data_IF_983675780291
#
_entry.id   IF_983675780291
#
_cell.length_a   1.000
_cell.length_b   1.000
_cell.length_c   1.000
_cell.angle_alpha   90.00
_cell.angle_beta   90.00
_cell.angle_gamma   90.00
#
_symmetry.space_group_name_H-M   'P 1'
#
loop_
_entity.id
_entity.type
_entity.pdbx_description
1 polymer ?
#
# COMPACT_ATOMS: atom_id res chain seq x y z
N UNK A 1 -10.58 -17.40 24.06
CA UNK A 1 -9.99 -16.29 24.31
C UNK A 1 -8.67 -15.78 23.76
N UNK A 2 -7.42 -16.78 24.08
CA UNK A 2 -6.59 -16.32 24.61
C UNK A 2 -6.06 -17.02 22.58
N UNK A 3 -6.40 -17.79 22.45
CA UNK A 3 -5.77 -17.97 20.84
C UNK A 3 -6.94 -16.74 20.21
N UNK A 4 -7.83 -16.60 19.84
CA UNK A 4 -7.73 -15.35 19.57
C UNK A 4 -7.51 -13.85 19.45
N UNK A 5 -6.38 -13.51 20.80
CA UNK A 5 -5.81 -12.47 20.84
C UNK A 5 -4.59 -13.00 20.22
N UNK A 6 -4.10 -14.12 20.21
CA UNK A 6 -2.84 -14.14 19.29
C UNK A 6 -2.59 -14.47 18.15
N UNK A 7 -3.82 -14.76 17.32
CA UNK A 7 -4.34 -14.87 15.68
C UNK A 7 -4.05 -13.34 15.32
N UNK A 8 -5.04 -12.34 16.42
CA UNK A 8 -5.01 -11.03 16.08
C UNK A 8 -3.52 -10.14 16.16
N UNK A 9 -3.17 -10.68 17.01
CA UNK A 9 -1.10 -10.50 16.79
C UNK A 9 -0.55 -10.43 15.84
N UNK A 10 -0.82 -12.03 15.62
CA UNK A 10 -0.15 -12.74 14.09
C UNK A 10 -0.57 -11.88 13.06
N UNK A 11 -2.03 -11.44 13.13
CA UNK A 11 -2.38 -10.96 11.91
C UNK A 11 -1.77 -9.20 11.69
N UNK A 12 -1.65 -8.53 12.79
CA UNK A 12 -1.16 -7.40 13.05
C UNK A 12 0.40 -7.28 12.65
N UNK A 13 1.25 -8.10 12.87
CA UNK A 13 2.15 -8.56 12.91
C UNK A 13 2.18 -8.51 11.02
N UNK A 14 1.75 -9.35 10.33
CA UNK A 14 1.65 -9.55 9.13
C UNK A 14 1.33 -8.46 8.46
N UNK A 15 0.07 -7.26 8.63
CA UNK A 15 0.00 -6.06 8.34
C UNK A 15 1.40 -4.99 8.66
N UNK A 16 2.11 -5.00 9.58
CA UNK A 16 2.87 -4.21 9.53
C UNK A 16 4.23 -4.77 8.77
N UNK A 17 4.21 -6.28 8.49
CA UNK A 17 5.59 -6.83 7.45
C UNK A 17 5.14 -5.98 6.10
N UNK A 18 3.46 -6.67 5.79
CA UNK A 18 3.16 -5.85 4.45
C UNK A 18 3.01 -4.50 4.12
N UNK A 19 2.99 -3.55 5.23
CA UNK A 19 3.69 -1.88 5.19
C UNK A 19 4.53 -2.25 4.67
N UNK A 20 5.34 -2.67 5.19
CA UNK A 20 6.95 -2.27 5.02
C UNK A 20 6.95 -2.78 3.53
N UNK A 21 6.60 -4.17 3.26
CA UNK A 21 7.04 -4.29 2.03
C UNK A 21 6.19 -3.34 0.72
N UNK A 22 4.64 -3.03 1.16
CA UNK A 22 4.52 -1.79 0.18
C UNK A 22 5.26 -0.72 0.22
N UNK A 23 5.53 -0.30 1.56
CA UNK A 23 6.75 1.07 1.52
C UNK A 23 7.80 0.70 0.48
N UNK A 24 7.88 -0.56 0.45
CA UNK A 24 9.72 -0.72 0.12
C UNK A 24 9.43 -0.86 -1.55
N UNK A 25 8.15 -1.30 -1.76
CA UNK A 25 7.89 -1.23 -3.77
C UNK A 25 7.33 0.01 -4.30
N UNK A 26 6.81 1.08 -3.33
CA UNK A 26 6.67 2.35 -3.58
C UNK A 26 7.92 3.05 -4.15
N UNK A 27 8.84 2.79 -4.02
CA UNK A 27 9.96 3.09 -4.49
C UNK A 27 10.46 2.70 -5.88
N UNK A 28 9.42 1.88 -6.45
CA UNK A 28 9.71 1.17 -7.73
C UNK A 28 9.43 2.33 -8.94
N UNK A 29 8.34 3.26 -8.76
CA UNK A 29 7.69 3.94 -9.69
C UNK A 29 8.53 5.35 -9.53
N UNK A 30 9.59 5.63 -8.90
CA UNK A 30 10.44 6.61 -8.91
C UNK A 30 11.62 6.03 -9.90
N UNK A 31 11.57 5.17 -10.70
CA UNK A 31 12.33 4.97 -11.62
C UNK A 31 12.03 5.48 -12.93
N UNK A 32 10.63 5.69 -13.01
CA UNK A 32 9.65 5.93 -14.59
C UNK A 32 10.25 7.86 -13.96
N UNK A 33 10.04 8.20 -12.72
CA UNK A 33 10.10 9.45 -12.53
C UNK A 33 11.38 10.12 -13.13
N UNK A 34 12.43 8.94 -12.87
CA UNK A 34 13.64 9.65 -13.13
C UNK A 34 14.12 9.46 -14.33
N UNK A 35 13.69 8.06 -15.25
CA UNK A 35 13.50 8.11 -17.08
C UNK A 35 12.73 9.43 -17.41
N UNK A 36 11.93 9.25 -16.96
CA UNK A 36 11.35 11.15 -17.57
C UNK A 36 11.58 12.48 -17.06
N UNK A 37 12.62 12.42 -15.77
CA UNK A 37 13.69 13.56 -15.68
C UNK A 37 15.17 13.30 -16.55
N UNK A 38 15.21 12.13 -17.19
CA UNK A 38 16.41 12.52 -18.35
C UNK A 38 15.47 12.52 -19.08
N UNK A 39 14.88 11.98 -19.88
CA UNK A 39 13.94 12.38 -21.38
C UNK A 39 13.83 14.20 -21.33
N UNK A 40 13.15 14.58 -20.30
CA UNK A 40 13.20 15.88 -20.33
C UNK A 40 14.71 16.92 -20.21
N UNK A 41 15.70 16.42 -19.54
CA UNK A 41 16.84 16.47 -19.63
C UNK A 41 17.30 16.63 -21.07
N UNK A 42 17.33 15.47 -21.80
CA UNK A 42 17.78 15.39 -22.88
C UNK A 42 16.87 16.31 -23.96
N UNK A 43 16.13 16.29 -23.52
CA UNK A 43 15.44 17.19 -25.18
C UNK A 43 15.45 18.84 -25.15
N UNK A 44 16.03 18.95 -23.26
CA UNK A 44 16.13 20.30 -23.41
C UNK A 44 18.11 20.90 -24.03
N UNK A 45 18.61 19.63 -23.60
CA UNK A 45 20.01 20.37 -23.64
C UNK A 45 20.76 19.10 -24.37
N UNK A 46 20.21 17.94 -25.52
CA UNK A 46 20.54 17.08 -26.01
C UNK A 46 20.54 17.99 -27.71
N UNK A 47 22.02 17.70 -28.07
CA UNK A 47 22.39 18.45 -29.57
C UNK A 47 21.75 17.05 -30.57
N UNK A 48 21.03 17.03 -31.03
CA UNK A 48 20.79 15.61 -31.94
C UNK A 48 21.90 15.52 -33.31
N UNK A 49 22.43 14.44 -32.60
CA UNK A 49 22.93 13.51 -34.33
C UNK A 49 21.96 13.39 -35.54
N UNK A 50 22.95 13.46 -36.45
CA UNK A 50 22.51 13.65 -37.68
C UNK A 50 21.38 12.01 -38.09
N UNK A 51 20.26 11.99 -38.29
CA UNK A 51 19.48 11.14 -38.27
C UNK A 51 18.91 10.26 -36.89
N UNK A 52 19.11 11.15 -35.43
CA UNK A 52 18.57 10.87 -34.06
C UNK A 52 17.54 12.04 -33.63
N UNK A 53 16.48 11.45 -33.47
CA UNK A 53 15.10 12.32 -32.83
C UNK A 53 15.30 11.97 -31.44
N UNK A 54 15.48 13.59 -30.79
CA UNK A 54 15.24 13.67 -29.30
C UNK A 54 13.74 13.30 -28.98
N UNK A 55 14.18 12.53 -28.00
CA UNK A 55 12.83 12.32 -27.00
C UNK A 55 11.67 13.69 -26.75
N UNK A 56 10.19 13.34 -27.77
CA UNK A 56 9.53 14.91 -27.20
C UNK A 56 9.37 14.81 -25.63
N UNK A 57 9.49 16.15 -25.24
CA UNK A 57 9.66 16.29 -24.08
C UNK A 57 8.16 16.57 -23.38
N UNK A 58 7.14 16.38 -23.84
CA UNK A 58 6.05 16.05 -23.33
C UNK A 58 6.00 14.55 -22.86
N UNK A 59 6.56 13.29 -23.36
CA UNK A 59 7.15 12.07 -22.70
C UNK A 59 7.38 12.08 -21.68
N UNK A 60 8.29 13.25 -21.28
CA UNK A 60 9.21 12.66 -20.00
C UNK A 60 8.76 13.86 -18.89
N UNK A 61 7.39 14.40 -19.21
CA UNK A 61 6.12 15.04 -18.30
C UNK A 61 5.51 14.07 -17.89
N UNK A 62 4.88 13.27 -19.21
CA UNK A 62 4.07 12.38 -18.80
C UNK A 62 5.06 11.11 -17.50
N UNK A 63 5.77 10.62 -17.80
CA UNK A 63 6.41 9.47 -17.13
C UNK A 63 7.14 10.27 -15.76
N UNK A 64 7.05 11.24 -15.19
CA UNK A 64 7.52 12.08 -13.96
C UNK A 64 6.34 12.11 -13.24
N UNK A 65 4.82 12.55 -14.22
CA UNK A 65 3.41 12.83 -13.78
C UNK A 65 2.81 11.08 -13.03
N UNK A 66 3.17 10.07 -13.98
CA UNK A 66 2.67 9.16 -13.89
C UNK A 66 3.89 8.24 -12.34
N UNK A 67 4.82 8.39 -12.90
CA UNK A 67 5.97 7.92 -11.80
C UNK A 67 5.74 8.38 -9.97
N UNK A 68 5.46 10.18 -10.14
CA UNK A 68 4.65 10.62 -8.77
C UNK A 68 3.79 10.24 -8.17
N UNK A 69 2.55 10.06 -9.08
CA UNK A 69 1.27 9.73 -8.96
C UNK A 69 1.14 8.70 -8.05
N UNK A 70 2.13 6.96 -8.81
CA UNK A 70 2.02 6.05 -8.14
C UNK A 70 2.81 5.99 -7.00
N UNK A 71 3.85 6.72 -7.05
CA UNK A 71 4.95 6.34 -5.54
C UNK A 71 4.03 7.08 -4.57
N UNK A 72 2.74 8.65 -4.94
CA UNK A 72 2.05 8.96 -3.56
C UNK A 72 1.40 8.02 -3.39
N UNK A 73 0.53 7.13 -4.34
CA UNK A 73 -0.53 6.18 -3.74
C UNK A 73 0.24 4.86 -3.51
N UNK A 74 1.29 4.68 -3.59
CA UNK A 74 1.91 3.33 -3.13
C UNK A 74 2.35 3.87 -1.73
N UNK A 75 2.73 5.09 -1.32
CA UNK A 75 3.39 5.17 0.03
C UNK A 75 1.51 5.84 1.12
N UNK A 76 0.48 6.19 0.20
CA UNK A 76 -0.66 6.26 0.84
C UNK A 76 -1.43 4.66 1.61
N UNK A 77 -0.97 3.94 0.20
CA UNK A 77 -1.57 2.16 0.74
C UNK A 77 -0.80 2.13 1.99
N UNK A 78 0.57 2.26 1.70
CA UNK A 78 1.31 1.63 2.89
C UNK A 78 0.78 2.12 4.35
N UNK A 79 0.52 3.45 4.00
CA UNK A 79 0.27 4.23 5.45
C UNK A 79 -1.01 3.14 5.76
N UNK A 80 -2.20 3.41 5.00
CA UNK A 80 -3.38 2.73 5.54
C UNK A 80 -3.36 1.36 6.12
N UNK A 81 -2.14 0.45 5.08
CA UNK A 81 -2.10 -1.15 5.66
C UNK A 81 -1.50 -0.98 7.28
N UNK A 82 -0.55 -0.09 7.41
CA UNK A 82 0.12 -0.06 8.82
C UNK A 82 -1.40 0.62 9.64
N UNK A 83 -2.01 1.55 9.40
CA UNK A 83 -3.35 1.92 10.83
C UNK A 83 -4.07 0.64 11.06
N UNK A 84 -4.43 -0.30 9.61
CA UNK A 84 -5.35 -1.16 9.61
C UNK A 84 -4.49 -2.24 10.52
N UNK A 85 -2.83 -2.58 10.68
CA UNK A 85 -2.56 -3.72 11.78
C UNK A 85 -2.67 -2.61 12.85
N UNK A 86 -2.07 -1.34 12.84
CA UNK A 86 -2.57 -0.37 14.43
C UNK A 86 -3.91 -0.92 14.77
N UNK A 87 -4.94 -0.75 14.55
CA UNK A 87 -6.50 -1.01 14.67
C UNK A 87 -6.79 -2.26 15.14
N UNK A 88 -6.15 -3.42 14.47
CA UNK A 88 -6.36 -4.96 14.72
C UNK A 88 -5.83 -4.78 16.11
N UNK A 89 -4.19 -4.80 16.23
CA UNK A 89 -3.67 -4.50 17.40
C UNK A 89 -4.22 -3.77 18.88
N UNK A 90 -5.20 -3.10 18.17
CA UNK A 90 -5.87 -2.02 19.66
C UNK A 90 -7.62 -2.40 19.62
N UNK A 91 -7.80 -3.20 18.57
CA UNK A 91 -8.94 -4.05 18.89
C UNK A 91 -10.54 -2.54 18.84
N UNK A 92 -9.67 -1.39 17.67
CA UNK A 92 -10.33 -0.44 17.02
C UNK A 92 -11.09 -0.53 15.65
N UNK A 93 -12.05 0.21 15.73
CA UNK A 93 -12.51 0.50 14.53
C UNK A 93 -12.37 -1.04 13.34
N UNK A 94 -13.12 -1.81 13.71
CA UNK A 94 -13.85 -3.13 12.93
C UNK A 94 -13.85 -2.67 11.81
N UNK A 95 -14.74 -1.83 11.44
CA UNK A 95 -15.23 -1.53 9.79
C UNK A 95 -14.56 -0.81 9.12
N UNK A 96 -13.09 0.28 9.95
CA UNK A 96 -12.02 0.40 8.91
C UNK A 96 -10.87 -0.79 8.66
N UNK A 97 -10.83 -2.09 9.52
CA UNK A 97 -10.01 -2.69 9.12
C UNK A 97 -10.74 -3.92 8.66
N UNK A 98 -11.73 -4.09 8.08
CA UNK A 98 -12.35 -4.75 6.90
C UNK A 98 -12.17 -4.41 5.62
N UNK A 99 -12.54 -2.90 5.86
CA UNK A 99 -12.57 -2.26 4.48
C UNK A 99 -10.98 -2.08 3.48
N UNK A 100 -10.03 -2.07 4.76
CA UNK A 100 -9.05 -2.21 4.15
C UNK A 100 -8.47 -3.66 3.77
N UNK A 101 -8.95 -4.59 4.54
CA UNK A 101 -8.63 -5.85 3.79
C UNK A 101 -9.22 -6.26 3.12
N UNK A 102 -10.53 -5.86 2.52
CA UNK A 102 -10.70 -5.76 0.83
C UNK A 102 -10.33 -5.08 0.02
N UNK A 103 -9.74 -3.78 0.29
CA UNK A 103 -8.89 -3.16 -0.60
C UNK A 103 -7.59 -3.92 -0.64
N UNK A 104 -7.18 -4.52 0.58
CA UNK A 104 -6.04 -5.29 0.44
C UNK A 104 -5.80 -6.46 -0.27
N UNK A 105 -7.40 -7.52 -0.92
CA UNK A 105 -7.74 -8.13 -1.68
C UNK A 105 -7.02 -8.04 -3.17
N UNK A 106 -7.18 -6.63 -3.49
CA UNK A 106 -7.02 -6.35 -4.81
C UNK A 106 -5.49 -6.20 -5.46
N UNK A 107 -4.63 -6.18 -4.47
CA UNK A 107 -3.29 -6.51 -4.60
C UNK A 107 -3.11 -7.82 -4.51
N UNK A 108 -2.85 -8.12 -6.07
CA UNK A 108 -2.49 -9.76 -5.63
C UNK A 108 -0.99 -9.55 -6.06
N UNK A 109 -0.05 -11.12 -5.75
CA UNK A 109 -0.49 -12.13 -4.94
C UNK A 109 -0.76 -11.93 -3.26
N UNK A 110 -0.19 -11.10 -2.78
CA UNK A 110 0.25 -10.90 -1.33
C UNK A 110 -0.85 -10.32 -0.60
N UNK A 111 -1.37 -9.02 -1.48
CA UNK A 111 -2.61 -8.32 -0.71
C UNK A 111 -3.40 -9.69 -0.35
N UNK A 112 -4.11 -9.96 -1.61
CA UNK A 112 -5.26 -11.38 -1.20
C UNK A 112 -4.98 -12.11 -0.30
N UNK A 113 -4.09 -12.75 -0.25
CA UNK A 113 -3.21 -13.39 0.81
C UNK A 113 -3.83 -13.31 2.29
N UNK A 114 -3.49 -11.81 2.65
CA UNK A 114 -3.36 -10.80 3.81
C UNK A 114 -4.99 -10.76 4.22
N UNK A 115 -5.58 -9.81 3.14
CA UNK A 115 -7.10 -9.46 3.35
C UNK A 115 -7.55 -10.81 3.47
N UNK A 116 -7.95 -11.65 2.50
CA UNK A 116 -8.66 -13.02 3.03
C UNK A 116 -8.52 -13.73 4.15
N UNK A 117 -7.29 -13.48 4.53
CA UNK A 117 -7.26 -13.86 5.83
C UNK A 117 -7.42 -13.00 7.17
N UNK A 118 -7.22 -11.89 6.68
CA UNK A 118 -8.26 -10.94 7.60
C UNK A 118 -9.83 -11.16 7.94
N UNK A 119 -9.57 -11.14 6.83
CA UNK A 119 -11.74 -11.15 6.60
C UNK A 119 -12.13 -12.48 7.70
N UNK A 120 -11.79 -13.75 7.14
CA UNK A 120 -11.85 -15.20 7.68
C UNK A 120 -11.96 -14.30 9.69
N UNK A 121 -10.58 -14.33 9.45
CA UNK A 121 -10.28 -14.10 11.27
C UNK A 121 -11.48 -12.98 12.24
N UNK A 122 -11.51 -11.58 11.48
CA UNK A 122 -12.46 -10.46 11.58
C UNK A 122 -14.01 -10.76 11.41
N UNK A 123 -14.90 -11.97 10.71
CA UNK A 123 -15.71 -12.66 10.79
C UNK A 123 -16.28 -13.63 11.66
N UNK A 124 -15.10 -14.44 12.34
CA UNK A 124 -15.56 -14.99 13.56
C UNK A 124 -16.11 -14.06 14.88
N UNK A 125 -17.26 -14.10 15.56
CA UNK A 125 -18.28 -13.76 16.61
C UNK A 125 -17.36 -13.88 17.80
N UNK A 126 -16.28 -14.63 18.12
CA UNK A 126 -15.22 -14.34 19.42
C UNK A 126 -14.58 -12.78 19.11
N UNK A 127 -14.39 -12.33 17.97
CA UNK A 127 -13.29 -11.66 17.39
C UNK A 127 -14.29 -10.43 17.46
N UNK A 128 -15.18 -10.43 16.69
CA UNK A 128 -16.59 -9.18 16.95
C UNK A 128 -17.02 -8.77 18.47
N UNK A 129 -16.85 -9.75 19.33
CA UNK A 129 -17.34 -9.45 20.62
C UNK A 129 -16.17 -9.11 21.25
N UNK A 130 -14.86 -9.16 20.95
CA UNK A 130 -13.26 -8.22 21.29
C UNK A 130 -13.56 -7.29 20.89
N UNK A 131 -14.40 -6.70 19.89
CA UNK A 131 -14.08 -5.30 19.41
C UNK A 131 -15.01 -4.60 19.99
N UNK A 132 -16.46 -5.21 20.41
CA UNK A 132 -17.54 -4.85 21.06
C UNK A 132 -17.45 -4.30 22.16
N UNK A 133 -16.56 -5.39 23.25
CA UNK A 133 -15.97 -5.31 24.60
C UNK A 133 -14.90 -4.09 24.67
N UNK A 134 -14.11 -3.80 23.73
CA UNK A 134 -12.97 -2.68 24.00
C UNK A 134 -13.67 -1.12 23.51
N UNK A 135 -15.15 -1.15 22.47
CA UNK A 135 -15.56 0.13 22.43
C UNK A 135 -16.24 0.51 23.53
N UNK A 136 -16.89 -0.53 24.86
CA UNK A 136 -17.56 -0.08 25.90
C UNK A 136 -17.34 0.07 26.87
N UNK A 137 -15.41 0.25 26.94
CA UNK A 137 -14.89 0.03 27.91
C UNK A 137 -13.81 1.59 27.71
N UNK A 138 -14.52 2.21 26.89
CA UNK A 138 -14.68 4.19 26.92
C UNK A 138 -15.20 4.90 26.72
#
# INVERSE_FOLDING_TARGET
>A
MNQDREHLRLLAIFHYVGAGLAALFSFFPLLYTTIGAIFIFAARHGTPKPGEELPPEFLGWIFVGVGSFLFLLGIAMAICILIAGRCLSRHRFYSFALVMACVECLFIPFGTILGVFTIIALSRESVKALFAAAQTSV
#
